data_IF_319442472613
#
_entry.id   IF_319442472613
#
_cell.length_a   1.000
_cell.length_b   1.000
_cell.length_c   1.000
_cell.angle_alpha   90.00
_cell.angle_beta   90.00
_cell.angle_gamma   90.00
#
_symmetry.space_group_name_H-M   'P 1'
#
loop_
_entity.id
_entity.type
_entity.pdbx_description
1 polymer ?
#
# COMPACT_ATOMS: atom_id res chain seq x y z
N UNK A 1 53.72 10.23 -27.50
CA UNK A 1 52.58 11.91 -28.27
C UNK A 1 51.22 11.35 -28.34
N UNK A 2 50.37 12.39 -26.64
CA UNK A 2 49.76 13.27 -26.78
C UNK A 2 48.87 13.70 -27.54
N UNK A 3 47.79 13.49 -27.26
CA UNK A 3 46.86 14.81 -26.20
C UNK A 3 45.60 13.81 -25.50
N UNK A 4 45.91 14.61 -24.33
CA UNK A 4 44.83 14.67 -23.63
C UNK A 4 43.86 16.06 -23.86
N UNK A 5 42.54 16.06 -23.61
CA UNK A 5 41.64 17.58 -22.77
C UNK A 5 40.43 16.71 -22.62
N UNK A 6 39.64 17.36 -22.30
CA UNK A 6 39.22 18.16 -20.71
C UNK A 6 38.46 19.42 -21.21
N UNK A 7 36.93 19.46 -21.47
CA UNK A 7 36.35 20.49 -21.46
C UNK A 7 34.72 20.17 -20.55
N UNK A 8 34.29 19.71 -19.41
CA UNK A 8 34.14 20.95 -18.76
C UNK A 8 33.24 22.47 -18.91
N UNK A 9 32.23 22.08 -18.34
CA UNK A 9 31.01 23.18 -18.18
C UNK A 9 30.60 24.45 -19.52
N UNK A 10 29.56 25.12 -19.61
CA UNK A 10 28.66 25.87 -18.59
C UNK A 10 27.66 25.45 -18.34
N UNK A 11 26.68 25.49 -17.31
CA UNK A 11 25.54 26.47 -16.59
C UNK A 11 24.31 26.62 -17.92
N UNK A 12 23.41 25.90 -18.16
CA UNK A 12 21.90 26.17 -17.54
C UNK A 12 21.57 26.68 -16.67
N UNK A 13 21.88 27.39 -15.99
CA UNK A 13 21.59 28.76 -14.45
C UNK A 13 20.07 29.19 -14.66
N UNK A 14 18.94 28.91 -14.38
CA UNK A 14 18.43 30.15 -14.08
C UNK A 14 16.80 29.60 -13.65
N UNK A 15 16.19 29.83 -12.98
CA UNK A 15 15.02 30.05 -12.50
C UNK A 15 13.50 29.46 -13.17
N UNK A 16 12.93 28.33 -12.10
CA UNK A 16 11.75 28.41 -11.80
C UNK A 16 11.76 29.19 -10.74
N UNK A 17 11.57 30.24 -10.34
CA UNK A 17 11.35 30.56 -9.10
C UNK A 17 9.66 29.84 -8.93
N UNK A 18 9.88 29.69 -7.63
CA UNK A 18 8.89 29.00 -6.60
C UNK A 18 7.21 28.43 -7.61
N UNK A 19 7.18 27.00 -7.33
CA UNK A 19 6.22 26.79 -6.08
C UNK A 19 7.51 25.97 -5.24
N UNK A 20 7.05 26.36 -3.41
CA UNK A 20 5.53 26.42 -3.28
C UNK A 20 5.74 25.06 -2.32
N UNK A 21 6.40 24.89 -1.34
CA UNK A 21 7.08 23.62 -0.97
C UNK A 21 5.91 22.67 -0.91
N UNK A 22 6.02 21.04 -1.99
CA UNK A 22 5.46 19.94 -1.78
C UNK A 22 5.80 19.59 -0.36
N UNK A 23 4.63 20.02 0.37
CA UNK A 23 3.91 19.42 1.12
C UNK A 23 3.20 18.04 0.89
N UNK A 24 4.56 17.37 0.68
CA UNK A 24 3.40 15.84 0.58
C UNK A 24 3.10 15.57 1.50
N UNK A 25 1.55 15.66 1.82
CA UNK A 25 0.86 15.50 2.91
C UNK A 25 1.23 13.86 3.16
N UNK A 26 1.75 13.73 4.44
CA UNK A 26 1.86 12.32 5.40
C UNK A 26 1.09 11.44 4.53
N UNK A 27 -0.57 11.60 4.02
CA UNK A 27 -1.52 11.60 3.67
C UNK A 27 -1.50 10.84 2.83
N UNK A 28 -0.60 11.19 1.71
CA UNK A 28 -0.85 10.84 0.67
C UNK A 28 0.01 9.36 0.41
N UNK A 29 1.11 9.06 0.68
CA UNK A 29 1.86 7.50 0.30
C UNK A 29 1.05 6.60 1.85
N UNK A 30 0.44 7.17 2.60
CA UNK A 30 -0.48 6.07 3.69
C UNK A 30 -2.01 5.78 3.06
N UNK A 31 -2.44 6.79 2.11
CA UNK A 31 -3.69 6.53 1.52
C UNK A 31 -3.24 5.13 0.03
N UNK A 32 -2.37 5.44 -0.34
CA UNK A 32 -1.88 4.71 -1.58
C UNK A 32 -1.49 3.17 -0.73
N UNK A 33 -1.00 3.00 0.45
CA UNK A 33 -0.63 1.64 1.30
C UNK A 33 -1.87 1.22 2.01
N UNK A 34 -2.82 1.66 2.66
CA UNK A 34 -4.28 1.56 2.93
C UNK A 34 -5.01 0.37 1.73
N UNK A 35 -4.93 1.25 0.36
CA UNK A 35 -5.88 0.76 -0.96
C UNK A 35 -5.50 -0.65 -1.11
N UNK A 36 -3.53 -0.47 -1.15
CA UNK A 36 -3.21 -2.14 -1.41
C UNK A 36 -3.68 -2.90 -0.36
N UNK A 37 -3.32 -2.48 1.09
CA UNK A 37 -3.77 -3.57 1.85
C UNK A 37 -4.71 -3.75 1.90
N UNK A 38 -6.24 -2.68 1.98
CA UNK A 38 -7.66 -3.49 1.83
C UNK A 38 -8.10 -4.12 0.10
N UNK A 39 -6.99 -4.26 -0.94
CA UNK A 39 -7.72 -4.99 -1.93
C UNK A 39 -6.55 -5.92 -1.31
N UNK A 40 -5.71 -6.39 -0.51
CA UNK A 40 -4.88 -8.21 -0.20
C UNK A 40 -5.89 -8.43 0.53
N UNK A 41 -6.73 -8.25 1.44
CA UNK A 41 -7.59 -8.49 2.21
C UNK A 41 -8.94 -8.92 1.48
N UNK A 42 -9.31 -8.05 0.71
CA UNK A 42 -10.62 -8.51 -0.11
C UNK A 42 -10.03 -9.68 -1.17
N UNK A 43 -9.06 -9.73 -1.51
CA UNK A 43 -8.98 -10.90 -2.66
C UNK A 43 -8.42 -12.17 -1.51
N UNK A 44 -8.09 -11.91 -0.52
CA UNK A 44 -7.65 -12.97 0.77
C UNK A 44 -8.99 -13.82 1.20
N UNK A 45 -10.10 -12.71 1.40
CA UNK A 45 -11.46 -12.74 1.91
C UNK A 45 -12.17 -13.68 1.04
N UNK A 46 -11.93 -12.78 -0.33
CA UNK A 46 -12.55 -14.04 -1.19
C UNK A 46 -12.28 -15.60 -1.50
N UNK A 47 -10.78 -15.61 -1.03
CA UNK A 47 -10.57 -17.23 -1.48
C UNK A 47 -11.08 -18.13 -0.25
N UNK A 48 -10.77 -17.07 1.14
CA UNK A 48 -11.27 -17.99 2.64
C UNK A 48 -12.90 -17.82 2.45
N UNK A 49 -13.56 -17.49 2.37
CA UNK A 49 -15.24 -17.44 1.93
C UNK A 49 -15.57 -18.50 0.73
N UNK A 50 -14.66 -18.68 0.02
CA UNK A 50 -14.61 -20.08 -0.58
C UNK A 50 -14.25 -21.29 -0.54
N UNK A 51 -13.64 -21.25 0.33
CA UNK A 51 -13.67 -22.85 1.18
C UNK A 51 -14.64 -22.62 2.84
N UNK A 52 -15.32 -21.71 3.24
CA UNK A 52 -16.16 -21.61 4.28
C UNK A 52 -15.19 -21.42 5.76
N UNK A 53 -14.19 -20.53 4.95
CA UNK A 53 -14.05 -19.91 6.47
C UNK A 53 -13.43 -18.69 6.36
N UNK A 54 -14.42 -17.70 6.91
CA UNK A 54 -14.45 -16.29 6.34
C UNK A 54 -13.42 -16.02 7.30
N UNK A 55 -13.12 -15.89 8.72
CA UNK A 55 -12.14 -15.28 9.21
C UNK A 55 -10.61 -15.10 9.12
N UNK A 56 -10.37 -14.37 8.71
CA UNK A 56 -8.83 -14.09 7.93
C UNK A 56 -8.17 -14.86 8.91
N UNK A 57 -7.67 -14.52 9.95
CA UNK A 57 -7.10 -15.55 10.91
C UNK A 57 -7.08 -16.81 11.22
N UNK A 58 -8.66 -17.13 11.30
CA UNK A 58 -9.05 -18.53 10.85
C UNK A 58 -8.28 -19.24 9.52
N UNK A 59 -8.59 -18.28 8.81
CA UNK A 59 -7.89 -19.13 7.33
C UNK A 59 -6.36 -19.45 7.25
N UNK A 60 -5.65 -18.13 8.02
CA UNK A 60 -4.63 -18.49 7.70
C UNK A 60 -3.80 -19.21 8.87
N UNK A 61 -4.83 -20.38 9.40
CA UNK A 61 -4.07 -21.51 10.61
C UNK A 61 -4.70 -23.03 9.47
N UNK A 62 -5.50 -23.18 8.52
CA UNK A 62 -6.22 -23.93 7.79
C UNK A 62 -4.93 -24.50 7.21
N UNK A 63 -4.93 -26.24 6.84
CA UNK A 63 -3.95 -26.69 6.36
C UNK A 63 -3.46 -26.01 5.16
N UNK A 64 -2.49 -26.26 4.24
CA UNK A 64 -1.86 -25.66 3.10
C UNK A 64 -3.15 -26.38 2.15
N UNK A 65 -3.19 -25.84 0.90
CA UNK A 65 -4.33 -26.43 0.45
C UNK A 65 -3.87 -25.67 -1.60
N UNK A 66 -4.36 -26.33 -2.84
CA UNK A 66 -3.95 -25.70 -4.09
C UNK A 66 -4.49 -24.53 -4.12
N UNK A 67 -5.69 -24.42 -3.58
CA UNK A 67 -6.22 -23.03 -3.79
C UNK A 67 -5.84 -21.82 -3.13
N UNK A 68 -4.68 -21.64 -2.31
CA UNK A 68 -3.97 -20.49 -1.75
C UNK A 68 -4.29 -20.19 -0.78
N UNK A 69 -6.00 -20.26 -0.42
CA UNK A 69 -6.56 -19.47 0.91
C UNK A 69 -5.37 -19.08 1.64
N UNK A 70 -4.81 -19.97 2.40
CA UNK A 70 -3.83 -19.87 3.70
C UNK A 70 -3.07 -18.90 3.51
N UNK A 71 -2.51 -19.17 2.43
CA UNK A 71 -1.01 -17.97 1.68
C UNK A 71 -1.89 -16.70 1.67
N UNK A 72 -2.99 -17.03 0.30
CA UNK A 72 -3.24 -15.10 0.86
C UNK A 72 -3.82 -14.34 2.01
N UNK A 73 -4.88 -15.33 2.80
CA UNK A 73 -4.45 -14.94 4.18
C UNK A 73 -3.51 -14.59 5.23
N UNK A 74 -2.60 -14.97 4.80
CA UNK A 74 -1.24 -15.02 6.04
C UNK A 74 -0.62 -13.87 5.00
N UNK A 75 -0.64 -13.32 3.83
CA UNK A 75 0.18 -12.57 3.29
C UNK A 75 -1.00 -10.93 3.50
N UNK A 76 -1.91 -11.04 3.25
CA UNK A 76 -3.19 -9.87 3.76
C UNK A 76 -2.73 -9.50 5.08
N UNK A 77 -2.99 -10.63 5.90
CA UNK A 77 -2.34 -9.87 7.27
C UNK A 77 -1.11 -9.48 8.01
N UNK A 78 0.01 -10.03 7.18
CA UNK A 78 0.99 -9.49 7.42
C UNK A 78 1.35 -7.93 6.65
N UNK A 79 0.93 -7.85 5.18
CA UNK A 79 0.59 -6.68 4.68
C UNK A 79 0.07 -5.68 5.86
N UNK A 80 -1.31 -6.23 6.07
CA UNK A 80 -1.98 -5.53 7.35
C UNK A 80 -1.25 -4.83 8.72
N UNK A 81 -0.68 -5.81 8.80
CA UNK A 81 0.47 -5.51 10.35
C UNK A 81 1.50 -4.61 10.20
N UNK A 82 2.44 -4.64 9.06
CA UNK A 82 3.46 -3.99 8.13
C UNK A 82 2.91 -2.20 8.19
N UNK A 83 1.70 -2.71 7.70
CA UNK A 83 1.22 -0.76 7.33
C UNK A 83 1.01 -0.51 8.44
N UNK A 84 -0.05 -0.95 9.78
CA UNK A 84 -0.34 -0.50 10.75
C UNK A 84 0.32 -0.32 11.24
N UNK A 85 1.52 -0.40 11.79
CA UNK A 85 2.80 -0.17 12.48
C UNK A 85 3.30 1.04 12.04
N UNK A 86 3.92 1.14 10.05
CA UNK A 86 4.28 2.03 9.86
C UNK A 86 3.46 3.14 9.59
N UNK A 87 1.83 3.24 9.37
CA UNK A 87 0.87 4.37 9.53
C UNK A 87 1.19 4.84 10.79
N UNK A 88 0.76 3.70 11.98
CA UNK A 88 0.94 4.79 13.25
C UNK A 88 2.24 5.19 14.00
N UNK A 89 3.02 4.71 13.77
CA UNK A 89 4.50 5.75 13.78
C UNK A 89 4.37 6.77 12.86
N UNK A 90 3.79 7.30 12.24
CA UNK A 90 3.70 8.34 11.08
C UNK A 90 2.78 9.14 11.28
N UNK A 91 1.38 8.82 11.10
CA UNK A 91 -0.04 9.47 11.31
C UNK A 91 -1.04 9.57 12.30
N UNK A 92 -0.42 7.85 13.36
CA UNK A 92 -0.92 8.00 14.29
C UNK A 92 -2.52 7.24 13.88
N UNK A 93 -2.86 6.04 15.18
CA UNK A 93 -4.17 5.24 15.06
C UNK A 93 -5.32 5.11 14.27
N UNK A 94 -6.00 6.90 15.27
CA UNK A 94 -6.96 7.05 14.28
C UNK A 94 -7.09 7.55 13.27
N UNK A 95 -5.34 8.22 12.23
CA UNK A 95 -5.76 8.55 10.73
C UNK A 95 -5.67 7.27 10.05
N UNK A 96 -4.59 6.61 10.27
CA UNK A 96 -4.70 4.84 9.73
C UNK A 96 -5.43 4.40 9.43
N UNK A 97 -6.61 4.28 10.62
CA UNK A 97 -7.89 3.62 10.78
C UNK A 97 -9.03 4.09 9.56
N UNK A 98 -9.21 5.65 9.59
CA UNK A 98 -9.53 6.33 8.82
C UNK A 98 -9.18 6.06 7.21
N UNK A 99 -8.17 5.81 6.83
CA UNK A 99 -7.87 5.38 5.42
C UNK A 99 -8.14 3.83 5.11
N UNK A 100 -7.77 3.51 6.11
CA UNK A 100 -8.15 1.39 5.69
C UNK A 100 -9.78 2.00 5.86
N UNK A 101 -10.24 2.26 6.59
CA UNK A 101 -11.48 2.11 6.37
C UNK A 101 -12.45 2.91 5.04
N UNK A 102 -12.16 4.20 4.28
CA UNK A 102 -11.96 4.77 3.55
C UNK A 102 -11.65 3.84 2.27
N UNK A 103 -9.87 3.33 2.17
CA UNK A 103 -9.92 2.26 1.24
C UNK A 103 -11.10 1.12 0.69
N UNK A 104 -11.84 0.73 1.81
CA UNK A 104 -12.32 -0.53 2.13
C UNK A 104 -14.21 -0.21 1.28
N UNK A 105 -14.41 1.19 1.79
CA UNK A 105 -15.38 1.75 1.01
C UNK A 105 -15.33 2.17 -0.51
N UNK A 106 -14.48 2.51 -0.66
CA UNK A 106 -13.67 2.84 -2.21
C UNK A 106 -13.76 1.17 -2.94
N UNK A 107 -13.14 0.36 -2.22
CA UNK A 107 -13.22 -1.24 -2.99
C UNK A 107 -14.60 -1.47 -3.35
N UNK A 108 -15.65 -1.48 -2.21
CA UNK A 108 -16.96 -1.89 -2.35
C UNK A 108 -17.27 -1.31 -3.28
N UNK A 109 -17.68 -0.12 -3.27
CA UNK A 109 -17.98 0.82 -4.17
C UNK A 109 -17.58 0.29 -6.00
N UNK A 110 -16.41 -0.31 -5.94
CA UNK A 110 -15.80 -0.61 -7.10
C UNK A 110 -16.07 -1.89 -7.49
N UNK A 111 -16.48 -2.86 -6.16
CA UNK A 111 -17.33 -4.40 -6.91
C UNK A 111 -18.49 -4.24 -7.19
N UNK A 112 -19.54 -3.27 -6.44
CA UNK A 112 -20.37 -2.94 -7.03
C UNK A 112 -20.62 -2.43 -8.29
N UNK A 113 -19.83 -1.89 -8.98
CA UNK A 113 -19.79 -0.95 -10.75
C UNK A 113 -19.38 -2.41 -11.54
N UNK A 114 -18.68 -3.42 -11.41
CA UNK A 114 -18.28 -4.63 -11.96
C UNK A 114 -19.67 -5.85 -11.71
#
# INVERSE_FOLDING_TARGET
>A
MRLSMRVACPFVFMALAGCGGSHLSVDEPADFGADVVVRSMVVAQQKCNAVGVPDLYECAEVPPSPAGERLAARVALDMYQVFQQSCYETAGAGRCEALVDAAYQKTKAQELRR
#
